data_IF_405007253457
#
_entry.id   IF_405007253457
#
_cell.length_a   1.000
_cell.length_b   1.000
_cell.length_c   1.000
_cell.angle_alpha   90.00
_cell.angle_beta   90.00
_cell.angle_gamma   90.00
#
_symmetry.space_group_name_H-M   'P 1'
#
loop_
_entity.id
_entity.type
_entity.pdbx_description
1 polymer ?
#
# COMPACT_ATOMS: atom_id res chain seq x y z
N UNK A 1 32.80 -0.92 44.65
CA UNK A 1 33.44 -1.82 44.04
C UNK A 1 33.75 -0.87 42.36
N UNK A 2 34.50 -0.55 41.94
CA UNK A 2 34.88 0.75 40.99
C UNK A 2 35.39 -0.52 39.93
N UNK A 3 35.11 -0.24 38.67
CA UNK A 3 35.36 -1.13 37.68
C UNK A 3 36.82 -0.10 37.11
N UNK A 4 38.11 -0.86 36.84
CA UNK A 4 39.43 -0.30 36.76
C UNK A 4 39.21 -0.31 35.33
N UNK A 5 39.23 0.65 34.18
CA UNK A 5 39.36 1.06 32.42
C UNK A 5 40.85 0.91 32.74
N UNK A 6 41.72 -0.38 32.18
CA UNK A 6 42.75 -0.56 32.07
C UNK A 6 43.23 0.48 30.99
N UNK A 7 43.43 1.12 30.32
CA UNK A 7 43.60 1.79 29.26
C UNK A 7 45.39 1.57 28.88
N UNK A 8 45.47 0.70 28.18
CA UNK A 8 46.85 0.53 27.51
C UNK A 8 46.63 1.34 26.56
N UNK A 9 48.03 2.38 27.13
CA UNK A 9 48.47 3.33 26.12
C UNK A 9 49.76 2.69 24.68
N UNK A 10 49.65 2.05 24.15
CA UNK A 10 50.63 1.70 23.21
C UNK A 10 51.05 3.17 22.26
N UNK A 11 52.94 2.99 22.69
CA UNK A 11 53.10 4.38 21.98
C UNK A 11 53.02 4.69 20.55
N UNK A 12 52.02 5.07 20.49
CA UNK A 12 51.88 5.67 18.88
C UNK A 12 52.26 6.77 18.22
N UNK A 13 53.09 6.42 18.02
CA UNK A 13 53.95 7.72 16.91
C UNK A 13 52.86 8.82 16.28
N UNK A 14 52.16 9.57 16.83
CA UNK A 14 51.77 10.63 16.04
C UNK A 14 52.08 10.94 15.10
N UNK A 15 51.78 10.72 13.88
CA UNK A 15 52.46 11.47 12.30
C UNK A 15 51.03 12.07 11.97
N UNK A 16 51.74 13.72 11.75
CA UNK A 16 50.48 14.40 11.14
C UNK A 16 50.28 13.74 9.55
N UNK A 17 48.93 14.11 9.23
CA UNK A 17 48.42 13.48 7.43
C UNK A 17 48.98 14.35 6.60
N UNK A 18 49.50 13.83 5.87
CA UNK A 18 50.09 14.49 4.47
C UNK A 18 49.30 14.95 3.86
N UNK A 19 49.01 16.58 3.05
CA UNK A 19 47.91 17.01 2.54
C UNK A 19 47.84 16.76 0.83
N UNK A 20 49.14 16.44 0.67
CA UNK A 20 49.42 15.88 -0.53
C UNK A 20 48.92 14.37 -0.92
N UNK A 21 47.83 14.06 -1.85
CA UNK A 21 47.47 12.95 -2.38
C UNK A 21 47.76 11.33 -2.25
N UNK A 22 46.92 10.79 -1.64
CA UNK A 22 47.08 9.20 -1.46
C UNK A 22 48.13 8.29 -1.53
N UNK A 23 48.63 8.20 -0.91
CA UNK A 23 49.85 7.26 -0.91
C UNK A 23 48.64 6.28 -0.68
N UNK A 24 49.31 5.34 -1.98
CA UNK A 24 48.53 4.07 -2.87
C UNK A 24 48.67 2.88 -1.94
N UNK A 25 49.90 2.97 -0.99
CA UNK A 25 49.61 1.90 0.15
C UNK A 25 49.33 1.47 1.36
N UNK A 26 48.46 2.69 1.96
CA UNK A 26 47.57 2.97 3.10
C UNK A 26 46.64 2.53 2.78
N UNK A 27 45.77 1.33 3.41
CA UNK A 27 44.24 1.34 3.40
C UNK A 27 43.45 2.56 3.77
N UNK A 28 42.21 2.85 3.40
CA UNK A 28 41.98 3.68 3.61
C UNK A 28 41.04 3.47 5.06
N UNK A 29 40.55 4.28 6.14
CA UNK A 29 39.83 3.93 6.87
C UNK A 29 38.61 3.62 7.18
N UNK A 30 38.09 3.90 5.61
CA UNK A 30 36.90 3.05 4.94
C UNK A 30 36.99 1.67 4.55
N UNK A 31 38.03 1.61 3.91
CA UNK A 31 38.42 -0.04 3.55
C UNK A 31 38.73 -0.84 5.06
N UNK A 32 39.30 0.01 6.03
CA UNK A 32 39.66 -1.06 7.15
C UNK A 32 38.21 -1.04 7.99
N UNK A 33 37.44 -0.16 7.89
CA UNK A 33 36.35 -0.28 8.53
C UNK A 33 35.21 -1.52 7.35
N UNK A 34 35.17 -1.36 6.78
CA UNK A 34 34.59 -2.45 5.39
C UNK A 34 35.63 -4.13 5.29
N UNK A 35 36.64 -4.40 5.82
CA UNK A 35 37.02 -5.34 6.26
C UNK A 35 36.90 -6.00 7.58
N UNK A 36 36.67 -4.87 8.64
CA UNK A 36 36.09 -5.39 9.82
C UNK A 36 34.99 -5.52 10.02
N UNK A 37 33.92 -4.82 9.09
CA UNK A 37 32.58 -5.26 9.21
C UNK A 37 31.69 -3.99 10.13
N UNK A 38 32.68 -3.42 10.66
CA UNK A 38 31.92 -2.27 11.06
C UNK A 38 30.91 -1.25 10.71
N UNK A 39 30.33 -1.05 10.03
CA UNK A 39 29.10 -0.58 9.43
C UNK A 39 27.96 -1.82 9.73
N UNK A 40 28.58 -2.36 9.07
CA UNK A 40 27.22 -3.73 9.24
C UNK A 40 27.12 -4.00 10.71
N UNK A 41 28.03 -4.12 11.52
CA UNK A 41 27.80 -4.30 13.21
C UNK A 41 27.40 -3.08 14.07
N UNK A 42 27.64 -1.80 13.43
CA UNK A 42 26.68 -0.76 14.06
C UNK A 42 25.38 -0.57 13.61
N UNK A 43 25.25 -0.92 12.13
CA UNK A 43 23.64 -0.60 11.56
C UNK A 43 23.04 -1.94 12.71
N UNK A 44 23.42 -3.26 12.78
CA UNK A 44 22.82 -4.16 13.70
C UNK A 44 22.47 -3.49 14.98
N UNK A 45 23.46 -3.15 15.80
CA UNK A 45 23.58 -2.46 16.98
C UNK A 45 22.56 -1.32 17.47
N UNK A 46 22.43 -0.41 16.04
CA UNK A 46 21.40 0.75 16.31
C UNK A 46 19.65 0.20 15.54
N UNK A 47 19.93 -0.80 15.36
CA UNK A 47 18.12 -1.51 14.49
C UNK A 47 17.89 -1.48 13.38
N UNK A 48 19.39 -0.93 12.76
CA UNK A 48 18.78 -0.74 11.47
C UNK A 48 19.86 -1.60 10.89
N UNK A 49 19.08 -2.80 10.64
CA UNK A 49 19.52 -3.98 9.64
C UNK A 49 19.83 -3.63 8.51
N UNK A 50 21.02 -3.81 7.91
CA UNK A 50 21.52 -2.97 6.66
C UNK A 50 20.54 -3.35 5.36
N UNK A 51 19.24 -2.63 4.95
CA UNK A 51 18.36 -2.29 3.92
C UNK A 51 19.36 -2.83 2.77
N UNK A 52 18.46 -3.64 2.05
CA UNK A 52 19.41 -3.76 0.76
C UNK A 52 18.87 -2.26 0.02
N UNK A 53 18.96 -1.33 -1.49
CA UNK A 53 19.34 -0.36 -1.83
C UNK A 53 18.16 0.33 -2.75
N UNK A 54 16.92 -0.50 -1.49
CA UNK A 54 15.25 0.11 -1.90
C UNK A 54 14.88 0.86 -0.79
N UNK A 55 15.81 1.64 -0.17
CA UNK A 55 15.53 3.13 0.52
C UNK A 55 14.44 3.99 0.41
N UNK A 56 13.78 3.81 -0.91
CA UNK A 56 12.56 4.64 -1.30
C UNK A 56 11.57 4.24 -1.00
N UNK A 57 11.31 3.06 -0.21
CA UNK A 57 9.88 2.31 0.19
C UNK A 57 10.22 2.37 1.35
N UNK A 58 11.23 3.08 1.86
CA UNK A 58 11.06 2.91 2.95
C UNK A 58 10.90 4.33 3.92
N UNK A 59 10.73 5.30 2.99
CA UNK A 59 10.77 7.02 3.50
C UNK A 59 9.45 7.11 3.50
N UNK A 60 8.90 6.30 2.91
CA UNK A 60 6.89 6.88 2.98
C UNK A 60 6.23 6.04 3.92
N UNK A 61 6.79 4.85 4.32
CA UNK A 61 6.19 4.21 5.07
C UNK A 61 5.09 3.35 5.16
N UNK A 62 4.40 2.55 5.60
CA UNK A 62 3.15 2.07 5.72
C UNK A 62 2.22 3.28 6.01
N UNK A 63 2.44 3.94 6.44
CA UNK A 63 1.33 4.93 6.62
C UNK A 63 1.23 5.91 5.63
N UNK A 64 2.33 6.83 4.78
CA UNK A 64 2.42 7.54 3.44
C UNK A 64 1.54 6.35 2.22
N UNK A 65 2.13 5.39 2.58
CA UNK A 65 1.54 4.22 1.40
C UNK A 65 0.13 4.43 1.56
N UNK A 66 -0.22 4.06 2.93
CA UNK A 66 -1.89 3.87 2.71
C UNK A 66 -2.40 5.51 2.45
N UNK A 67 -2.13 6.57 2.90
CA UNK A 67 -2.21 7.67 2.58
C UNK A 67 -2.19 8.08 0.79
N UNK A 68 -1.21 7.48 0.35
CA UNK A 68 -1.62 7.72 -1.12
C UNK A 68 -2.21 6.72 -1.98
N UNK A 69 -2.67 5.56 -1.13
CA UNK A 69 -3.67 4.82 -1.95
C UNK A 69 -5.25 5.40 -1.71
N UNK A 70 -5.38 5.79 0.12
CA UNK A 70 -6.50 6.60 -0.20
C UNK A 70 -7.19 7.77 -0.49
N UNK A 71 -5.74 8.10 -0.83
CA UNK A 71 -6.02 9.46 -1.48
C UNK A 71 -6.41 9.53 -3.11
N UNK A 72 -5.76 8.63 -3.93
CA UNK A 72 -6.06 8.04 -5.35
C UNK A 72 -7.34 7.65 -5.16
N UNK A 73 -7.72 6.77 -4.33
CA UNK A 73 -9.46 5.87 -4.39
C UNK A 73 -10.27 6.79 -3.65
N UNK A 74 -10.02 7.85 -2.92
CA UNK A 74 -11.14 8.97 -3.03
C UNK A 74 -11.19 10.02 -3.81
N UNK A 75 -10.42 9.70 -4.68
CA UNK A 75 -10.56 10.69 -5.63
C UNK A 75 -11.24 9.89 -6.92
N UNK A 76 -10.90 8.83 -7.14
CA UNK A 76 -11.69 7.93 -8.10
C UNK A 76 -13.48 7.76 -7.51
N UNK A 77 -13.62 7.81 -6.13
CA UNK A 77 -14.95 7.40 -5.36
C UNK A 77 -15.78 9.06 -5.67
N UNK A 78 -14.74 10.45 -5.67
CA UNK A 78 -15.17 11.45 -5.96
C UNK A 78 -16.11 11.36 -7.50
N UNK A 79 -15.32 10.88 -8.23
CA UNK A 79 -15.32 11.23 -9.69
C UNK A 79 -16.36 10.66 -10.26
N UNK A 80 -16.32 9.09 -9.53
CA UNK A 80 -17.38 8.01 -9.94
C UNK A 80 -18.89 8.87 -9.38
N UNK A 81 -19.18 9.50 -8.14
CA UNK A 81 -20.11 10.07 -7.81
C UNK A 81 -20.25 11.73 -8.64
N UNK A 82 -19.43 12.56 -9.45
CA UNK A 82 -19.91 13.09 -10.00
C UNK A 82 -20.76 12.66 -11.22
N UNK A 83 -19.58 11.31 -11.96
CA UNK A 83 -20.05 11.00 -12.85
C UNK A 83 -21.86 10.28 -12.64
N UNK A 84 -21.99 9.68 -11.74
CA UNK A 84 -23.50 8.93 -11.85
C UNK A 84 -24.41 10.20 -11.43
N UNK A 85 -23.90 11.11 -11.07
CA UNK A 85 -25.04 12.43 -10.82
C UNK A 85 -25.22 12.86 -12.16
N UNK A 86 -24.19 12.77 -12.75
CA UNK A 86 -24.27 13.24 -14.40
C UNK A 86 -25.11 12.20 -15.41
N UNK A 87 -25.00 11.23 -15.26
CA UNK A 87 -26.02 10.21 -15.84
C UNK A 87 -26.98 10.02 -15.87
N UNK A 88 -27.70 9.97 -14.61
CA UNK A 88 -29.12 10.94 -13.96
C UNK A 88 -30.08 11.87 -14.49
N UNK A 89 -29.27 13.25 -14.21
CA UNK A 89 -29.72 14.52 -14.72
C UNK A 89 -29.87 15.09 -13.62
N UNK A 90 -29.46 14.87 -12.98
CA UNK A 90 -29.54 15.42 -10.99
C UNK A 90 -28.60 16.56 -10.97
N UNK A 91 -29.60 17.59 -10.43
CA UNK A 91 -28.40 18.91 -10.09
C UNK A 91 -27.97 18.63 -8.82
N UNK A 92 -26.31 19.19 -9.25
CA UNK A 92 -25.42 18.82 -8.56
C UNK A 92 -25.32 19.83 -7.31
N UNK A 93 -25.26 19.28 -6.23
CA UNK A 93 -25.05 20.18 -5.02
C UNK A 93 -23.86 19.86 -4.80
N UNK A 94 -22.61 20.28 -5.00
CA UNK A 94 -21.24 20.28 -4.81
C UNK A 94 -20.73 20.19 -3.48
N UNK A 95 -21.41 20.97 -2.58
CA UNK A 95 -21.18 20.50 -0.76
C UNK A 95 -21.55 19.00 -0.76
N UNK A 96 -22.55 18.70 -0.78
CA UNK A 96 -23.04 17.20 -0.67
C UNK A 96 -21.96 16.58 -1.20
N UNK A 97 -21.75 16.09 -2.71
CA UNK A 97 -20.69 15.88 -2.99
C UNK A 97 -19.43 15.61 -2.35
N UNK A 98 -18.65 16.73 -1.96
CA UNK A 98 -17.59 16.95 -1.59
C UNK A 98 -17.81 16.18 -0.50
N UNK A 99 -18.93 16.93 0.56
CA UNK A 99 -19.07 16.13 2.15
C UNK A 99 -18.95 14.61 1.88
N UNK A 100 -19.54 13.95 1.19
CA UNK A 100 -19.89 12.42 0.67
C UNK A 100 -18.41 11.90 0.83
N UNK A 101 -17.34 12.60 0.01
CA UNK A 101 -16.36 11.82 -0.70
C UNK A 101 -15.23 12.20 1.10
N UNK A 102 -15.74 13.52 1.30
CA UNK A 102 -14.30 13.35 3.03
C UNK A 102 -15.07 12.86 3.65
N UNK A 103 -16.12 12.43 3.63
CA UNK A 103 -16.52 10.87 5.21
C UNK A 103 -16.13 9.64 4.07
N UNK A 104 -15.80 9.80 3.07
CA UNK A 104 -15.44 8.09 2.55
C UNK A 104 -14.00 7.82 2.23
N UNK A 105 -13.62 8.80 2.08
CA UNK A 105 -11.80 9.18 3.05
C UNK A 105 -11.09 8.01 4.09
N UNK A 106 -11.60 8.91 5.10
CA UNK A 106 -11.24 7.67 6.61
C UNK A 106 -11.53 6.44 6.36
N UNK A 107 -12.50 6.01 5.57
CA UNK A 107 -13.36 4.63 5.84
C UNK A 107 -12.07 3.80 4.71
N UNK A 108 -12.61 4.63 3.42
CA UNK A 108 -10.87 4.14 2.49
C UNK A 108 -9.77 3.85 2.94
N UNK A 109 -9.21 5.21 4.18
CA UNK A 109 -8.12 4.81 4.35
C UNK A 109 -7.56 3.54 5.27
N UNK A 110 -8.73 3.52 6.34
CA UNK A 110 -8.77 2.72 7.36
C UNK A 110 -8.71 1.17 6.36
N UNK A 111 -9.24 1.21 5.40
CA UNK A 111 -9.34 0.08 4.58
C UNK A 111 -7.67 -0.34 3.96
N UNK A 112 -7.49 0.26 3.06
CA UNK A 112 -6.06 0.27 2.62
C UNK A 112 -5.19 -0.11 3.85
N UNK A 113 -5.07 0.48 4.74
CA UNK A 113 -4.04 0.62 6.13
C UNK A 113 -4.17 -0.99 6.56
N UNK A 114 -5.55 -1.58 6.61
CA UNK A 114 -5.88 -2.76 7.22
C UNK A 114 -5.51 -4.03 6.07
N UNK A 115 -5.91 -3.72 4.82
CA UNK A 115 -5.92 -4.82 4.08
C UNK A 115 -4.60 -4.88 3.03
N UNK A 116 -4.46 -3.67 2.73
CA UNK A 116 -3.13 -3.66 1.98
C UNK A 116 -2.15 -4.41 1.88
N UNK A 117 -1.25 -5.42 1.00
CA UNK A 117 -0.55 -6.07 1.62
C UNK A 117 0.75 -4.88 1.84
N UNK A 118 1.26 -4.70 3.42
CA UNK A 118 2.52 -4.08 3.75
C UNK A 118 3.54 -5.28 4.33
N UNK A 119 4.88 -4.53 4.11
CA UNK A 119 5.98 -5.78 4.59
C UNK A 119 6.09 -5.78 5.80
N UNK A 120 5.60 -4.58 6.77
CA UNK A 120 5.42 -4.35 7.82
C UNK A 120 4.14 -5.13 8.87
N UNK A 121 4.54 -5.17 10.03
CA UNK A 121 2.96 -6.57 10.19
C UNK A 121 2.72 -5.12 10.86
N UNK A 122 0.60 -5.26 10.68
CA UNK A 122 0.05 -4.39 11.19
C UNK A 122 -0.44 -4.76 12.77
N UNK A 123 -1.04 -3.58 13.64
CA UNK A 123 -1.17 -3.60 14.82
C UNK A 123 -2.67 -4.12 14.73
N UNK A 124 -3.34 -4.33 14.09
CA UNK A 124 -4.78 -4.20 14.13
C UNK A 124 -5.34 -6.00 13.23
N UNK A 125 -4.61 -6.27 12.86
CA UNK A 125 -4.91 -7.53 12.70
C UNK A 125 -3.80 -8.57 12.71
N UNK A 126 -4.31 -10.29 13.33
CA UNK A 126 -3.13 -11.22 14.31
C UNK A 126 -2.50 -11.83 12.94
N UNK A 127 -1.40 -12.11 13.55
CA UNK A 127 -0.20 -12.61 12.43
C UNK A 127 -0.70 -13.84 11.91
N UNK A 128 -1.09 -13.73 11.00
CA UNK A 128 -1.54 -15.43 10.09
C UNK A 128 -0.22 -16.08 9.77
N UNK A 129 -0.23 -17.44 9.53
CA UNK A 129 0.97 -17.65 8.95
C UNK A 129 1.62 -17.58 8.01
N UNK A 130 2.39 -16.99 7.67
CA UNK A 130 3.13 -16.36 6.10
C UNK A 130 3.14 -17.33 4.59
N UNK A 131 2.86 -18.20 5.23
CA UNK A 131 2.66 -18.98 3.92
C UNK A 131 1.42 -19.39 2.91
N UNK A 132 0.26 -18.59 3.92
CA UNK A 132 -1.34 -18.79 3.65
C UNK A 132 -1.89 -17.35 3.74
N UNK A 133 -1.26 -16.24 3.98
CA UNK A 133 -0.98 -14.74 3.96
C UNK A 133 -1.68 -14.31 2.25
N UNK A 134 -0.78 -15.19 1.33
CA UNK A 134 -0.67 -14.73 -0.13
C UNK A 134 -2.22 -14.96 -0.79
N UNK A 135 -2.42 -16.39 -0.19
CA UNK A 135 -3.43 -17.25 -0.89
C UNK A 135 -4.52 -16.50 -0.35
N UNK A 136 -4.95 -16.18 1.08
CA UNK A 136 -5.84 -15.93 1.82
C UNK A 136 -5.97 -14.68 1.19
N UNK A 137 -5.47 -13.96 1.20
CA UNK A 137 -5.53 -12.24 -0.13
C UNK A 137 -5.94 -12.19 -1.12
N UNK A 138 -5.25 -13.19 -2.24
CA UNK A 138 -5.84 -13.52 -3.39
C UNK A 138 -7.63 -13.75 -3.36
N UNK A 139 -7.49 -14.96 -2.66
CA UNK A 139 -9.18 -15.42 -2.79
C UNK A 139 -9.98 -14.33 -2.03
N UNK A 140 -9.62 -13.24 -0.82
CA UNK A 140 -10.58 -12.43 -0.61
C UNK A 140 -10.76 -11.56 -1.47
N UNK A 141 -9.85 -10.86 -2.01
CA UNK A 141 -10.17 -9.93 -2.90
C UNK A 141 -10.80 -10.48 -4.29
N UNK A 142 -10.58 -11.99 -4.87
CA UNK A 142 -11.61 -12.72 -5.86
C UNK A 142 -12.98 -12.64 -5.32
N UNK A 143 -12.95 -13.25 -4.44
CA UNK A 143 -14.60 -12.92 -3.97
C UNK A 143 -15.01 -11.69 -3.65
N UNK A 144 -14.29 -10.78 -3.67
CA UNK A 144 -15.07 -8.94 -3.38
C UNK A 144 -15.14 -8.70 -4.41
N UNK A 145 -14.15 -8.79 -5.52
CA UNK A 145 -14.56 -8.30 -6.75
C UNK A 145 -15.52 -9.05 -7.64
N UNK A 146 -16.20 -10.39 -7.24
CA UNK A 146 -16.76 -11.07 -7.76
C UNK A 146 -18.53 -10.53 -7.05
N UNK A 147 -18.33 -10.49 -6.11
CA UNK A 147 -19.80 -9.90 -5.09
C UNK A 147 -19.92 -8.68 -5.62
N UNK A 148 -19.07 -7.51 -5.61
CA UNK A 148 -19.09 -6.31 -5.60
C UNK A 148 -19.24 -5.83 -7.07
N UNK A 149 -18.31 -6.60 -7.87
CA UNK A 149 -18.70 -6.41 -9.78
C UNK A 149 -20.93 -6.69 -9.75
N UNK A 150 -20.67 -8.54 -9.75
CA UNK A 150 -22.07 -8.65 -9.45
C UNK A 150 -23.13 -7.79 -8.90
N UNK A 151 -22.84 -7.54 -7.66
CA UNK A 151 -23.97 -6.37 -6.97
C UNK A 151 -23.87 -4.83 -7.44
N UNK A 152 -22.66 -4.61 -8.66
CA UNK A 152 -23.11 -3.31 -9.36
C UNK A 152 -23.82 -3.58 -10.25
N UNK A 153 -23.37 -4.47 -10.82
CA UNK A 153 -24.52 -4.77 -11.92
C UNK A 153 -26.05 -5.12 -11.32
N UNK A 154 -26.24 -5.57 -10.33
CA UNK A 154 -27.71 -5.80 -10.48
C UNK A 154 -28.35 -4.76 -9.83
N UNK A 155 -27.25 -3.67 -8.83
CA UNK A 155 -27.89 -2.68 -8.48
C UNK A 155 -28.24 -1.41 -9.58
N UNK A 156 -27.30 -1.04 -11.06
CA UNK A 156 -27.72 -0.32 -11.56
C UNK A 156 -29.12 -0.96 -12.52
N UNK A 157 -29.53 -2.21 -12.35
CA UNK A 157 -30.52 -2.65 -13.62
C UNK A 157 -31.37 -2.69 -12.70
N UNK A 158 -31.82 -2.98 -11.20
CA UNK A 158 -32.99 -3.34 -10.32
C UNK A 158 -33.54 -2.12 -9.21
N UNK A 159 -32.72 -1.24 -9.52
CA UNK A 159 -33.11 -0.29 -7.86
C UNK A 159 -33.43 1.13 -8.73
N UNK A 160 -33.89 2.20 -8.63
CA UNK A 160 -34.38 3.28 -8.92
C UNK A 160 -32.86 4.46 -8.76
N UNK A 161 -32.51 5.03 -9.92
CA UNK A 161 -31.79 6.09 -9.59
C UNK A 161 -30.88 6.99 -8.65
N UNK A 162 -31.95 7.33 -7.95
CA UNK A 162 -31.27 7.48 -6.03
C UNK A 162 -30.92 6.37 -5.29
N UNK A 163 -31.24 4.87 -5.70
CA UNK A 163 -30.58 4.39 -4.95
C UNK A 163 -28.85 4.29 -5.73
N UNK A 164 -28.95 4.22 -6.81
CA UNK A 164 -27.81 3.79 -7.87
C UNK A 164 -26.70 4.49 -7.82
N UNK A 165 -27.07 6.13 -7.35
CA UNK A 165 -26.62 7.28 -7.26
C UNK A 165 -25.68 7.45 -5.55
N UNK A 166 -26.59 6.76 -4.58
CA UNK A 166 -25.77 6.57 -3.42
C UNK A 166 -25.18 5.20 -3.31
N UNK A 167 -24.79 4.60 -3.80
CA UNK A 167 -23.95 3.15 -3.44
C UNK A 167 -23.35 2.52 -4.76
N UNK A 168 -23.55 3.06 -5.72
CA UNK A 168 -22.94 2.67 -7.26
C UNK A 168 -21.18 3.31 -7.12
N UNK A 169 -20.99 4.35 -6.35
CA UNK A 169 -19.90 5.22 -6.08
C UNK A 169 -18.84 4.09 -5.30
N UNK A 170 -19.47 4.15 -4.16
CA UNK A 170 -18.12 3.31 -2.99
C UNK A 170 -18.44 2.06 -3.43
N UNK A 171 -19.61 0.90 -4.13
CA UNK A 171 -19.31 -0.05 -4.83
C UNK A 171 -18.65 -0.21 -5.40
N UNK A 172 -18.73 0.77 -6.83
CA UNK A 172 -17.71 0.66 -8.13
C UNK A 172 -15.92 0.97 -7.54
N UNK A 173 -15.81 2.04 -6.40
CA UNK A 173 -14.54 2.13 -5.87
C UNK A 173 -13.80 1.01 -5.43
N UNK A 174 -14.64 0.36 -4.21
CA UNK A 174 -14.24 -1.86 -4.29
C UNK A 174 -14.16 -2.05 -5.30
N UNK A 175 -14.93 -2.00 -5.77
CA UNK A 175 -14.63 -3.63 -6.98
C UNK A 175 -13.72 -2.86 -7.62
N UNK A 176 -13.23 -1.87 -8.25
CA UNK A 176 -11.77 -1.48 -8.95
C UNK A 176 -10.75 -1.54 -8.02
N UNK A 177 -10.70 -1.17 -6.72
CA UNK A 177 -9.78 -1.81 -6.32
C UNK A 177 -9.22 -3.27 -5.64
N UNK A 178 -10.41 -4.20 -5.55
CA UNK A 178 -10.33 -5.23 -5.50
C UNK A 178 -9.69 -6.13 -6.83
N UNK A 179 -9.96 -5.44 -8.05
CA UNK A 179 -9.45 -6.11 -9.35
C UNK A 179 -7.94 -5.39 -9.83
N UNK A 180 -7.64 -4.40 -8.90
CA UNK A 180 -6.68 -3.57 -8.97
C UNK A 180 -5.14 -4.99 -8.25
N UNK A 181 -5.78 -5.58 -6.65
CA UNK A 181 -4.77 -5.97 -5.83
C UNK A 181 -4.36 -7.43 -6.78
N UNK A 182 -5.72 -8.29 -7.79
CA UNK A 182 -5.37 -9.59 -8.13
C UNK A 182 -4.49 -9.79 -8.94
N UNK A 183 -4.02 -10.82 -9.01
CA UNK A 183 -3.34 -11.31 -10.09
C UNK A 183 -3.47 -11.51 -11.47
N UNK A 184 -3.15 -11.11 -12.84
CA UNK A 184 -3.78 -10.46 -13.80
C UNK A 184 -4.80 -11.84 -14.16
N UNK A 185 -4.47 -13.39 -13.84
CA UNK A 185 -5.11 -14.41 -14.05
C UNK A 185 -6.50 -14.22 -13.08
N UNK A 186 -6.44 -14.00 -12.17
CA UNK A 186 -7.36 -13.99 -11.30
C UNK A 186 -8.50 -12.73 -11.64
N UNK A 187 -7.84 -11.81 -11.97
CA UNK A 187 -8.81 -10.36 -12.40
C UNK A 187 -9.18 -10.97 -13.33
N UNK A 188 -8.78 -10.87 -14.66
CA UNK A 188 -9.11 -11.86 -15.76
C UNK A 188 -10.51 -12.80 -15.97
N UNK A 189 -10.33 -13.75 -14.49
CA UNK A 189 -11.47 -14.77 -14.17
C UNK A 189 -12.63 -14.13 -13.42
N UNK A 190 -12.46 -13.18 -12.47
CA UNK A 190 -13.40 -12.41 -11.72
C UNK A 190 -14.37 -11.01 -12.44
N UNK A 191 -13.74 -10.77 -13.60
CA UNK A 191 -14.23 -10.21 -14.90
C UNK A 191 -15.31 -10.83 -16.23
N UNK A 192 -14.64 -12.15 -16.12
CA UNK A 192 -15.69 -13.37 -16.81
C UNK A 192 -16.46 -13.87 -15.77
N UNK A 193 -16.29 -14.27 -14.82
CA UNK A 193 -17.64 -14.59 -14.05
C UNK A 193 -18.54 -13.30 -14.35
N UNK A 194 -18.43 -11.99 -13.81
CA UNK A 194 -19.29 -10.76 -14.15
C UNK A 194 -19.90 -11.08 -15.20
N UNK A 195 -19.03 -10.74 -16.40
CA UNK A 195 -20.03 -10.94 -17.55
C UNK A 195 -20.87 -12.28 -17.79
N UNK A 196 -20.61 -13.44 -17.16
CA UNK A 196 -21.55 -14.64 -17.42
C UNK A 196 -22.15 -14.12 -16.41
N UNK A 197 -22.12 -13.63 -15.74
CA UNK A 197 -23.64 -13.29 -14.56
C UNK A 197 -24.49 -11.95 -15.38
N UNK A 198 -23.77 -11.57 -16.06
CA UNK A 198 -24.59 -10.53 -16.64
C UNK A 198 -25.65 -10.45 -17.84
N UNK A 199 -24.92 -12.05 -18.69
CA UNK A 199 -25.54 -12.60 -19.54
C UNK A 199 -26.75 -13.36 -18.90
N UNK A 200 -26.53 -14.11 -17.73
CA UNK A 200 -27.60 -14.97 -17.62
C UNK A 200 -28.48 -14.12 -16.90
N UNK A 201 -28.45 -12.92 -16.16
CA UNK A 201 -29.23 -12.25 -15.17
C UNK A 201 -30.26 -12.30 -16.31
N UNK A 202 -30.65 -12.23 -17.92
CA UNK A 202 -30.67 -11.48 -18.62
C UNK A 202 -31.67 -10.21 -18.28
N UNK A 203 -30.68 -9.39 -18.26
CA UNK A 203 -30.72 -7.66 -18.18
C UNK A 203 -30.88 -7.30 -19.81
N UNK A 204 -31.53 -6.82 -19.88
CA UNK A 204 -32.26 -6.27 -21.56
C UNK A 204 -30.92 -5.00 -21.58
N UNK A 205 -30.02 -5.50 -22.88
CA UNK A 205 -28.74 -4.58 -23.47
C UNK A 205 -29.81 -3.84 -24.18
N UNK A 206 -29.91 -2.40 -23.45
CA UNK A 206 -30.67 -1.50 -24.15
C UNK A 206 -32.19 -1.61 -25.01
#
# INVERSE_FOLDING_TARGET
MALQCKEKSENIKLKQPNRLGQDPSRKTLIDIAEERRLFQQAAIQNGNTPANLDDEDSLVGRLGESIFWSLSLSMLHFTLDVLVSHQYAVDISWPVIAGRAAHAFPIIFLLIYSLHPHNSPPILLPRLPPRIQPTLHQILFFSGAIFAGCYLIHISNTYGYYAVMKQAPPIGCLWIWSVIELDVQWAASSLIFCAVFLKYGGYSFL
#
